data_IF_898983258681
#
_entry.id   IF_898983258681
#
_cell.length_a   1.000
_cell.length_b   1.000
_cell.length_c   1.000
_cell.angle_alpha   90.00
_cell.angle_beta   90.00
_cell.angle_gamma   90.00
#
_symmetry.space_group_name_H-M   'P 1'
#
loop_
_entity.id
_entity.type
_entity.pdbx_description
1 polymer ?
#
# COMPACT_ATOMS: atom_id res chain seq x y z
N UNK A 1 -62.45 4.46 -1.80
CA UNK A 1 -61.59 3.20 -2.08
C UNK A 1 -60.22 2.92 -0.91
N UNK A 2 -60.44 3.18 0.31
CA UNK A 2 -60.60 1.36 0.93
C UNK A 2 -60.06 0.42 0.11
N UNK A 3 -59.11 0.10 0.75
CA UNK A 3 -57.72 -0.95 1.32
C UNK A 3 -58.40 -2.06 0.56
N UNK A 4 -57.22 -3.26 1.03
CA UNK A 4 -56.75 -4.13 1.64
C UNK A 4 -55.02 -4.30 1.80
N UNK A 5 -54.28 -4.58 2.71
CA UNK A 5 -52.67 -5.48 2.95
C UNK A 5 -54.17 -6.45 3.28
N UNK A 6 -52.65 -7.68 2.93
CA UNK A 6 -53.08 -8.88 3.75
C UNK A 6 -51.79 -9.20 4.43
N UNK A 7 -51.67 -10.13 5.73
CA UNK A 7 -51.13 -10.09 6.55
C UNK A 7 -50.80 -11.66 6.81
N UNK A 8 -49.82 -11.85 7.87
CA UNK A 8 -49.62 -13.52 8.49
C UNK A 8 -48.97 -14.64 7.41
N UNK A 9 -47.60 -15.27 8.04
CA UNK A 9 -47.58 -16.38 9.17
C UNK A 9 -46.30 -16.73 9.70
N UNK A 10 -45.96 -17.10 11.25
CA UNK A 10 -44.53 -17.68 11.49
C UNK A 10 -44.29 -18.84 11.46
N UNK A 11 -43.09 -19.00 11.79
CA UNK A 11 -42.77 -20.49 12.02
C UNK A 11 -40.95 -20.29 13.23
N UNK A 12 -40.66 -20.31 14.51
CA UNK A 12 -41.12 -21.34 15.36
C UNK A 12 -40.23 -23.05 14.94
N UNK A 13 -38.71 -22.37 15.53
CA UNK A 13 -38.05 -23.58 16.22
C UNK A 13 -37.02 -23.14 16.60
N UNK A 14 -36.61 -22.75 17.99
CA UNK A 14 -37.13 -23.88 18.96
C UNK A 14 -35.50 -24.55 19.22
N UNK A 15 -34.71 -23.96 20.84
CA UNK A 15 -34.03 -24.89 21.51
C UNK A 15 -33.21 -23.85 22.71
N UNK A 16 -33.95 -24.13 24.01
CA UNK A 16 -33.50 -23.48 25.26
C UNK A 16 -32.45 -24.16 25.31
N UNK A 17 -31.21 -23.91 25.88
CA UNK A 17 -30.07 -24.73 26.28
C UNK A 17 -30.04 -24.16 27.54
N UNK A 18 -30.52 -24.19 28.53
CA UNK A 18 -30.09 -23.41 30.13
C UNK A 18 -29.03 -24.39 30.59
N UNK A 19 -27.72 -24.11 30.60
CA UNK A 19 -26.80 -25.02 31.35
C UNK A 19 -26.59 -24.37 32.60
N UNK A 20 -27.74 -24.14 33.70
CA UNK A 20 -27.76 -24.26 35.38
C UNK A 20 -27.48 -25.67 35.63
N UNK A 21 -26.33 -25.65 36.34
CA UNK A 21 -26.18 -27.13 37.29
C UNK A 21 -25.24 -28.23 36.94
N UNK A 22 -24.06 -27.77 37.17
CA UNK A 22 -23.11 -28.78 37.84
C UNK A 22 -21.95 -28.29 38.48
N UNK A 23 -22.28 -28.04 39.71
CA UNK A 23 -21.49 -27.54 40.99
C UNK A 23 -21.02 -29.10 41.14
N UNK A 24 -19.43 -29.02 41.28
CA UNK A 24 -18.34 -30.01 41.92
C UNK A 24 -17.08 -29.56 42.04
N UNK A 25 -16.70 -29.38 43.06
CA UNK A 25 -15.37 -28.86 44.16
C UNK A 25 -13.91 -29.33 43.33
N UNK A 26 -13.03 -28.80 43.06
CA UNK A 26 -12.01 -29.24 43.57
C UNK A 26 -10.84 -27.77 43.67
N UNK A 27 -10.74 -27.26 44.85
CA UNK A 27 -9.60 -26.59 45.25
C UNK A 27 -8.23 -26.51 44.50
N UNK A 28 -7.95 -25.49 43.81
CA UNK A 28 -6.47 -25.66 43.40
C UNK A 28 -5.67 -24.81 44.37
N UNK A 29 -4.58 -25.89 45.02
CA UNK A 29 -3.68 -25.71 46.50
C UNK A 29 -2.50 -24.71 45.55
N UNK A 30 -2.41 -23.34 46.18
CA UNK A 30 -1.27 -22.62 45.51
C UNK A 30 0.17 -23.44 45.64
N UNK A 31 0.47 -23.62 44.11
CA UNK A 31 1.56 -23.89 43.50
C UNK A 31 2.59 -22.76 43.53
N UNK A 32 3.00 -22.60 44.59
CA UNK A 32 4.47 -21.52 44.58
C UNK A 32 5.30 -21.82 43.58
N UNK A 33 5.41 -21.64 42.62
CA UNK A 33 6.39 -21.46 41.70
C UNK A 33 7.72 -20.30 42.58
N UNK A 34 8.03 -20.39 43.12
CA UNK A 34 9.24 -19.63 43.02
C UNK A 34 10.68 -19.88 42.78
N UNK A 35 10.50 -19.64 41.73
CA UNK A 35 11.73 -19.70 40.70
C UNK A 35 11.53 -18.91 39.27
N UNK A 36 11.26 -17.70 39.27
CA UNK A 36 11.91 -16.71 38.32
C UNK A 36 13.34 -16.39 38.07
N UNK A 37 13.68 -17.71 36.97
CA UNK A 37 15.00 -17.36 36.59
C UNK A 37 15.02 -15.98 35.90
N UNK A 38 15.84 -14.97 36.67
CA UNK A 38 16.20 -14.18 36.28
C UNK A 38 17.48 -14.39 35.22
N UNK A 39 16.75 -14.10 33.97
CA UNK A 39 17.49 -14.48 32.61
C UNK A 39 18.24 -13.15 32.13
N UNK A 40 19.37 -13.58 32.65
CA UNK A 40 20.17 -12.00 32.32
C UNK A 40 20.21 -11.13 31.23
N UNK A 41 19.67 -9.93 31.17
CA UNK A 41 19.13 -9.14 29.90
C UNK A 41 20.77 -9.25 29.15
N UNK A 42 21.74 -10.00 29.04
CA UNK A 42 22.71 -10.24 28.13
C UNK A 42 22.44 -11.28 27.12
N UNK A 43 21.34 -12.19 27.15
CA UNK A 43 21.15 -13.45 26.28
C UNK A 43 20.50 -12.70 25.27
N UNK A 44 18.88 -11.54 25.53
CA UNK A 44 18.08 -10.87 24.50
C UNK A 44 19.15 -10.43 23.53
N UNK A 45 20.30 -9.70 24.58
CA UNK A 45 21.22 -8.63 23.36
C UNK A 45 22.03 -9.25 22.42
N UNK A 46 22.96 -10.43 23.30
CA UNK A 46 23.28 -11.40 22.03
C UNK A 46 22.35 -11.81 21.33
N UNK A 47 21.01 -12.31 21.65
CA UNK A 47 20.10 -12.77 20.29
C UNK A 47 20.01 -11.40 19.50
N UNK A 48 19.15 -10.27 19.71
CA UNK A 48 19.22 -9.35 19.18
C UNK A 48 20.80 -9.02 18.21
N UNK A 49 21.52 -9.09 18.58
CA UNK A 49 23.11 -8.96 17.74
C UNK A 49 23.14 -9.75 16.64
N UNK A 50 22.97 -11.12 17.06
CA UNK A 50 23.25 -12.35 16.46
C UNK A 50 21.52 -12.50 15.21
N UNK A 51 20.53 -11.79 15.48
CA UNK A 51 19.99 -11.45 14.54
C UNK A 51 20.05 -10.35 13.47
N UNK A 52 20.64 -9.39 14.05
CA UNK A 52 21.40 -7.99 13.17
C UNK A 52 22.29 -8.47 12.16
N UNK A 53 23.36 -9.50 12.83
CA UNK A 53 24.52 -9.89 11.85
C UNK A 53 23.79 -10.97 11.06
N UNK A 54 22.99 -11.87 10.82
CA UNK A 54 22.16 -12.52 9.78
C UNK A 54 21.35 -11.71 9.36
N UNK A 55 20.83 -10.72 9.55
CA UNK A 55 20.18 -9.82 8.63
C UNK A 55 21.40 -9.09 7.56
N UNK A 56 22.42 -8.57 8.10
CA UNK A 56 23.64 -7.76 7.72
C UNK A 56 24.17 -9.55 6.45
N UNK A 57 24.15 -10.16 7.14
CA UNK A 57 24.85 -11.48 6.17
C UNK A 57 23.84 -11.99 4.96
N UNK A 58 22.53 -12.08 5.18
CA UNK A 58 21.40 -12.43 4.31
C UNK A 58 21.51 -11.01 2.82
N UNK A 59 21.53 -9.85 3.62
CA UNK A 59 21.56 -8.82 3.00
C UNK A 59 22.70 -8.58 2.02
N UNK A 60 23.87 -9.07 2.64
CA UNK A 60 24.41 -9.15 1.67
C UNK A 60 24.94 -9.94 0.96
N UNK A 61 24.77 -11.24 0.54
CA UNK A 61 24.32 -12.22 -0.07
C UNK A 61 23.90 -12.15 -1.08
N UNK A 62 22.71 -11.10 -0.75
CA UNK A 62 21.47 -10.99 -1.60
C UNK A 62 21.95 -9.78 -2.56
N UNK A 63 23.04 -9.06 -2.25
CA UNK A 63 23.77 -8.28 -3.10
C UNK A 63 24.79 -8.77 -3.86
N UNK A 64 25.64 -9.70 -3.56
CA UNK A 64 26.60 -10.12 -4.28
C UNK A 64 25.63 -10.88 -5.26
N UNK A 65 24.52 -11.51 -4.69
CA UNK A 65 23.73 -12.78 -5.59
C UNK A 65 22.93 -11.08 -7.05
N UNK A 66 22.60 -9.94 -6.49
CA UNK A 66 21.99 -9.04 -7.25
C UNK A 66 22.98 -8.58 -8.05
N UNK A 67 24.19 -8.39 -7.81
CA UNK A 67 25.71 -7.82 -8.32
C UNK A 67 26.15 -8.92 -9.49
N UNK A 68 26.22 -9.59 -9.17
CA UNK A 68 26.79 -11.04 -9.39
C UNK A 68 25.27 -11.33 -10.95
N UNK A 69 24.10 -11.13 -10.72
CA UNK A 69 23.30 -11.12 -12.38
C UNK A 69 23.38 -9.80 -12.66
N UNK A 70 23.97 -8.89 -12.46
CA UNK A 70 23.86 -7.43 -13.36
C UNK A 70 24.80 -7.79 -14.79
N UNK A 71 24.92 -8.91 -15.49
CA UNK A 71 25.11 -9.04 -16.75
C UNK A 71 23.29 -8.15 -17.16
N UNK A 72 22.81 -7.81 -16.31
CA UNK A 72 21.61 -7.04 -16.35
C UNK A 72 21.68 -5.61 -17.05
N UNK A 73 22.95 -4.85 -17.57
CA UNK A 73 22.98 -3.57 -18.09
C UNK A 73 22.08 -3.35 -19.21
N UNK A 74 21.74 -4.21 -19.65
CA UNK A 74 20.41 -4.61 -21.29
C UNK A 74 18.75 -4.96 -20.82
N UNK A 75 18.47 -4.92 -19.12
CA UNK A 75 17.40 -5.54 -19.07
C UNK A 75 16.26 -4.63 -18.97
N UNK A 76 15.79 -4.40 -20.13
CA UNK A 76 14.80 -3.05 -20.38
C UNK A 76 13.48 -3.52 -19.18
N UNK A 77 12.79 -2.54 -19.17
CA UNK A 77 11.45 -3.18 -18.20
C UNK A 77 10.61 -3.51 -19.10
N UNK A 78 9.65 -4.56 -19.18
CA UNK A 78 8.83 -4.60 -20.33
C UNK A 78 7.59 -3.71 -20.60
N UNK A 79 7.49 -2.86 -19.57
CA UNK A 79 6.25 -1.62 -20.26
C UNK A 79 6.84 -1.20 -21.33
N UNK A 80 8.10 -1.27 -21.67
CA UNK A 80 8.78 -0.81 -22.53
C UNK A 80 8.62 -1.26 -24.31
N UNK A 81 7.96 -2.16 -24.39
CA UNK A 81 8.00 -2.72 -25.49
C UNK A 81 5.95 -3.06 -25.68
N UNK A 82 5.79 -1.83 -24.67
CA UNK A 82 3.94 -1.64 -25.12
C UNK A 82 3.89 -0.54 -26.27
N UNK A 83 3.04 -0.83 -27.15
CA UNK A 83 3.10 -0.24 -28.92
C UNK A 83 2.49 0.94 -28.54
N UNK A 84 3.49 2.37 -29.74
CA UNK A 84 2.84 3.52 -29.52
C UNK A 84 1.22 3.63 -29.70
N UNK A 85 -0.01 4.46 -29.27
CA UNK A 85 -1.04 3.90 -29.85
C UNK A 85 -1.60 5.46 -30.31
N UNK A 86 -0.27 6.38 -30.73
CA UNK A 86 -0.43 7.94 -30.96
C UNK A 86 -1.65 8.18 -32.28
N UNK A 87 -1.15 7.31 -32.69
CA UNK A 87 -2.04 7.22 -34.35
C UNK A 87 -3.44 6.41 -34.25
N UNK A 88 -4.15 5.85 -33.43
CA UNK A 88 -5.60 5.13 -33.26
C UNK A 88 -6.30 6.05 -32.45
N UNK A 89 -7.49 5.59 -32.58
CA UNK A 89 -8.92 6.82 -32.39
C UNK A 89 -8.96 6.26 -31.08
N UNK A 90 -8.69 4.90 -30.54
CA UNK A 90 -8.91 4.66 -28.84
C UNK A 90 -7.45 4.76 -28.24
N UNK A 91 -8.27 4.78 -26.97
CA UNK A 91 -6.07 4.70 -26.04
C UNK A 91 -6.75 3.46 -25.36
N UNK A 92 -5.85 2.93 -24.01
CA UNK A 92 -5.75 1.42 -23.95
C UNK A 92 -5.83 1.89 -22.18
N UNK A 93 -6.44 0.82 -21.12
CA UNK A 93 -6.05 1.18 -19.95
C UNK A 93 -4.98 -0.66 -20.26
N UNK A 94 -4.01 -0.16 -18.63
CA UNK A 94 -3.14 -0.82 -18.56
C UNK A 94 -3.55 -1.84 -17.01
N UNK A 95 -3.68 -2.69 -16.97
CA UNK A 95 -3.83 -3.02 -14.85
C UNK A 95 -3.03 -4.11 -14.70
N UNK A 96 -2.27 -3.98 -14.31
CA UNK A 96 -1.24 -4.72 -13.64
C UNK A 96 -1.55 -6.14 -12.75
N UNK A 97 -1.54 -7.43 -13.28
CA UNK A 97 -2.18 -8.22 -12.38
C UNK A 97 -2.03 -8.18 -11.31
N UNK A 98 -2.94 -8.94 -10.30
CA UNK A 98 -2.67 -9.52 -9.09
C UNK A 98 -1.41 -10.53 -8.59
N UNK A 99 -0.92 -9.88 -7.55
CA UNK A 99 0.71 -10.73 -7.76
C UNK A 99 0.85 -11.11 -6.00
N UNK A 100 0.93 -12.40 -5.69
CA UNK A 100 1.25 -13.50 -4.40
C UNK A 100 2.64 -12.73 -4.29
N UNK A 101 2.36 -12.76 -2.04
CA UNK A 101 3.45 -12.39 -1.84
C UNK A 101 4.61 -13.60 -1.45
N UNK A 102 5.47 -13.74 -1.44
CA UNK A 102 7.07 -14.25 -1.54
C UNK A 102 7.93 -13.95 -1.21
N UNK A 103 8.17 -14.53 0.05
CA UNK A 103 9.26 -13.95 1.00
C UNK A 103 10.62 -13.82 0.51
N UNK A 104 11.38 -14.51 -0.25
CA UNK A 104 12.37 -15.10 -1.21
C UNK A 104 12.81 -13.77 -2.28
N UNK A 105 11.79 -13.35 -2.55
CA UNK A 105 12.15 -11.80 -4.19
C UNK A 105 11.63 -10.89 -3.33
N UNK A 106 12.62 -9.92 -4.46
CA UNK A 106 11.98 -8.61 -4.03
C UNK A 106 10.57 -8.40 -4.54
N UNK A 107 10.17 -7.74 -3.43
CA UNK A 107 8.38 -7.53 -3.77
C UNK A 107 8.49 -6.22 -4.59
N UNK A 108 8.78 -5.21 -4.45
CA UNK A 108 9.14 -4.37 -5.46
C UNK A 108 10.61 -4.50 -6.25
N UNK A 109 10.12 -5.15 -8.00
CA UNK A 109 11.47 -4.92 -8.78
C UNK A 109 10.70 -4.13 -10.30
N UNK A 110 11.16 -3.36 -10.34
CA UNK A 110 10.70 -2.47 -11.49
C UNK A 110 11.43 -2.91 -12.88
N UNK A 111 12.30 -3.84 -12.73
CA UNK A 111 12.42 -4.92 -13.74
C UNK A 111 11.75 -6.39 -14.17
N UNK A 112 10.85 -6.82 -13.42
CA UNK A 112 9.93 -7.69 -13.40
C UNK A 112 9.13 -7.80 -14.39
N UNK A 113 9.44 -8.98 -15.45
CA UNK A 113 8.15 -8.60 -16.28
C UNK A 113 6.93 -9.19 -15.66
N UNK A 114 5.87 -8.04 -15.95
CA UNK A 114 4.51 -7.69 -14.77
C UNK A 114 4.09 -8.47 -15.85
N UNK A 115 2.53 -9.49 -15.78
CA UNK A 115 1.76 -9.87 -16.61
C UNK A 115 0.98 -8.64 -16.39
N UNK A 116 0.09 -7.70 -17.59
CA UNK A 116 -0.53 -6.86 -17.44
C UNK A 116 -1.67 -6.61 -18.48
N UNK A 117 -2.75 -6.99 -17.83
CA UNK A 117 -4.40 -7.39 -18.73
C UNK A 117 -4.51 -5.45 -19.58
N UNK A 118 -4.30 -5.70 -21.02
CA UNK A 118 -4.56 -4.91 -21.60
C UNK A 118 -6.30 -4.84 -22.23
N UNK A 119 -7.09 -3.48 -21.62
CA UNK A 119 -8.38 -3.45 -21.86
C UNK A 119 -8.53 -2.36 -22.33
N UNK A 120 -9.48 -2.60 -23.43
CA UNK A 120 -10.29 -1.50 -24.78
C UNK A 120 -10.92 -0.49 -23.65
N UNK A 121 -10.92 0.36 -22.96
CA UNK A 121 -11.97 0.82 -22.33
C UNK A 121 -12.26 2.55 -23.01
N UNK A 122 -13.46 2.25 -23.02
CA UNK A 122 -14.31 3.76 -23.47
C UNK A 122 -14.37 4.68 -22.54
N UNK A 123 -13.15 5.74 -22.81
CA UNK A 123 -13.67 6.57 -21.23
C UNK A 123 -13.84 8.19 -21.95
N UNK A 124 -15.18 8.46 -21.73
CA UNK A 124 -15.49 9.99 -21.77
C UNK A 124 -14.67 11.10 -20.46
N UNK A 125 -13.83 11.91 -21.20
CA UNK A 125 -13.94 13.00 -19.92
C UNK A 125 -14.94 13.59 -19.92
N UNK A 126 -15.13 13.61 -18.34
CA UNK A 126 -16.52 14.83 -18.48
C UNK A 126 -16.60 15.95 -19.07
N UNK A 127 -17.52 16.09 -19.82
CA UNK A 127 -17.69 17.70 -19.80
C UNK A 127 -18.53 18.48 -18.92
N UNK A 128 -17.74 18.24 -17.55
CA UNK A 128 -17.83 19.44 -16.42
C UNK A 128 -17.43 20.13 -16.14
N UNK A 129 -17.93 21.79 -17.01
CA UNK A 129 -17.60 22.87 -17.12
C UNK A 129 -16.13 23.47 -16.15
N UNK A 130 -14.98 23.96 -16.77
CA UNK A 130 -13.84 24.96 -16.62
C UNK A 130 -13.51 24.62 -15.05
N UNK A 131 -13.94 24.23 -14.08
CA UNK A 131 -13.90 24.67 -12.91
C UNK A 131 -13.01 23.86 -11.37
N UNK A 132 -12.47 22.31 -12.21
CA UNK A 132 -11.40 21.75 -11.27
C UNK A 132 -10.14 21.37 -12.13
N UNK A 133 -9.30 22.36 -12.79
CA UNK A 133 -7.90 21.91 -12.79
C UNK A 133 -7.63 22.06 -11.02
N UNK A 134 -7.76 21.26 -10.25
CA UNK A 134 -6.46 21.27 -8.90
C UNK A 134 -5.37 21.07 -9.18
N UNK A 135 -4.51 22.13 -9.51
CA UNK A 135 -3.33 22.26 -9.65
C UNK A 135 -2.94 22.15 -8.08
N UNK A 136 -2.71 20.98 -7.77
CA UNK A 136 -2.27 20.41 -6.53
C UNK A 136 -0.15 20.39 -6.97
N UNK A 137 -0.20 22.07 -6.43
CA UNK A 137 1.11 22.88 -6.29
C UNK A 137 1.74 22.00 -5.53
N UNK A 138 2.29 21.17 -5.58
CA UNK A 138 2.78 20.56 -4.39
C UNK A 138 4.27 21.65 -3.95
N UNK A 139 4.84 21.53 -2.52
CA UNK A 139 5.71 22.75 -2.66
C UNK A 139 6.98 22.52 -3.30
N UNK A 140 7.45 21.61 -4.42
CA UNK A 140 8.23 21.34 -4.93
C UNK A 140 8.03 21.92 -6.69
N UNK A 141 7.02 23.17 -7.16
CA UNK A 141 6.74 23.30 -7.79
C UNK A 141 6.36 22.76 -9.18
N UNK A 142 5.85 21.60 -9.11
CA UNK A 142 5.83 20.44 -9.87
C UNK A 142 3.61 20.64 -9.96
N UNK A 143 3.53 21.06 -11.32
CA UNK A 143 1.72 21.22 -11.68
C UNK A 143 1.42 20.20 -11.83
N UNK A 144 0.97 19.09 -11.09
CA UNK A 144 0.06 18.10 -10.91
C UNK A 144 -1.42 18.37 -11.08
N UNK A 145 -1.78 17.52 -12.62
CA UNK A 145 -2.86 17.56 -13.23
C UNK A 145 -3.58 16.29 -13.00
N UNK A 146 -5.30 16.51 -12.31
CA UNK A 146 -5.84 15.71 -12.06
C UNK A 146 -7.23 15.97 -12.83
N UNK A 147 -7.64 14.86 -13.54
CA UNK A 147 -9.28 15.30 -14.18
C UNK A 147 -10.18 14.06 -14.33
N UNK A 148 -11.36 14.59 -13.59
CA UNK A 148 -12.00 13.59 -13.60
C UNK A 148 -13.11 12.96 -14.89
N UNK A 149 -12.73 11.23 -14.94
CA UNK A 149 -13.25 10.57 -16.38
C UNK A 149 -14.45 9.56 -15.45
N UNK A 150 -15.01 9.22 -16.34
CA UNK A 150 -16.10 7.92 -16.12
C UNK A 150 -15.72 6.74 -17.17
N UNK A 151 -15.09 5.52 -16.66
CA UNK A 151 -14.64 4.55 -17.32
C UNK A 151 -16.02 3.75 -17.42
N UNK A 152 -16.48 3.23 -18.92
CA UNK A 152 -17.14 2.52 -19.21
C UNK A 152 -16.77 1.43 -19.54
N UNK A 153 -16.46 -0.23 -18.36
CA UNK A 153 -16.57 -1.54 -18.56
C UNK A 153 -17.49 -2.36 -18.34
N UNK A 154 -17.14 -3.78 -18.95
CA UNK A 154 -18.51 -4.62 -18.53
C UNK A 154 -18.26 -5.20 -16.97
N UNK A 155 -17.08 -4.99 -16.23
CA UNK A 155 -16.50 -5.47 -14.74
C UNK A 155 -17.24 -4.21 -13.67
N UNK A 156 -18.21 -4.70 -13.02
CA UNK A 156 -18.82 -4.00 -12.00
C UNK A 156 -17.34 -2.73 -11.33
N UNK A 157 -16.66 -3.18 -11.09
CA UNK A 157 -15.97 -3.28 -10.18
C UNK A 157 -14.35 -2.47 -10.66
N UNK A 158 -14.37 -2.78 -12.25
CA UNK A 158 -13.38 -1.47 -12.86
C UNK A 158 -14.27 -0.23 -13.47
N UNK A 159 -15.93 -0.60 -13.86
CA UNK A 159 -16.63 0.54 -14.08
C UNK A 159 -16.82 1.74 -13.06
N UNK A 160 -17.05 3.33 -13.15
CA UNK A 160 -16.73 4.08 -12.19
C UNK A 160 -15.96 5.64 -12.70
N UNK A 161 -16.44 6.12 -11.58
CA UNK A 161 -15.43 7.61 -11.80
C UNK A 161 -13.88 7.64 -11.32
N UNK A 162 -13.44 8.29 -11.92
CA UNK A 162 -11.79 7.93 -11.70
C UNK A 162 -11.11 9.38 -12.18
N UNK A 163 -9.81 9.67 -11.33
CA UNK A 163 -9.25 10.40 -11.22
C UNK A 163 -8.22 9.94 -12.68
N UNK A 164 -7.79 10.77 -13.55
CA UNK A 164 -6.76 10.79 -14.44
C UNK A 164 -5.47 11.51 -13.94
N UNK A 165 -4.86 11.73 -13.26
CA UNK A 165 -3.33 11.68 -12.88
C UNK A 165 -2.05 12.09 -13.63
N UNK A 166 -1.37 13.30 -13.79
CA UNK A 166 -0.14 13.45 -14.31
C UNK A 166 0.49 14.64 -14.05
N UNK A 167 1.69 14.80 -14.09
CA UNK A 167 2.32 16.34 -14.95
C UNK A 167 2.32 16.65 -15.81
N UNK A 168 2.58 18.04 -15.75
CA UNK A 168 2.61 19.00 -17.57
C UNK A 168 3.76 18.34 -17.90
N UNK A 169 4.63 18.77 -16.78
CA UNK A 169 6.29 18.26 -17.78
C UNK A 169 6.88 17.14 -17.88
N UNK A 170 5.38 15.98 -17.93
CA UNK A 170 5.96 14.99 -18.78
C UNK A 170 5.99 14.77 -20.06
N UNK A 171 5.05 15.69 -20.98
CA UNK A 171 4.52 15.93 -22.24
C UNK A 171 6.02 16.28 -22.92
N UNK A 172 6.97 16.97 -22.12
CA UNK A 172 8.26 17.37 -22.86
C UNK A 172 9.40 15.90 -22.66
N UNK A 173 9.14 15.23 -21.72
CA UNK A 173 10.02 13.86 -21.66
C UNK A 173 10.09 12.74 -22.98
N UNK A 174 10.68 12.15 -23.43
CA UNK A 174 10.39 11.41 -24.23
C UNK A 174 9.92 10.52 -24.11
N UNK A 175 9.90 10.30 -22.96
CA UNK A 175 9.11 8.95 -22.20
C UNK A 175 7.69 8.91 -22.09
N UNK A 176 6.79 10.23 -22.40
CA UNK A 176 5.33 11.45 -21.86
C UNK A 176 5.06 10.44 -20.70
N UNK A 177 6.18 10.95 -19.92
CA UNK A 177 5.25 9.84 -18.36
C UNK A 177 5.29 8.67 -18.08
N UNK A 178 5.76 7.31 -19.14
CA UNK A 178 5.10 6.19 -19.15
C UNK A 178 5.66 5.39 -17.76
N UNK A 179 7.29 5.47 -17.79
CA UNK A 179 8.10 4.96 -16.37
C UNK A 179 7.42 5.18 -15.44
N UNK A 180 7.40 6.43 -14.96
CA UNK A 180 6.40 7.08 -13.57
C UNK A 180 4.79 6.40 -13.90
N UNK A 181 4.20 6.32 -14.34
CA UNK A 181 2.75 5.80 -14.81
C UNK A 181 2.83 4.28 -14.46
N UNK A 182 4.19 3.04 -14.57
CA UNK A 182 3.98 2.04 -14.51
C UNK A 182 4.48 1.94 -12.87
N UNK A 183 5.58 2.84 -12.32
CA UNK A 183 6.62 2.44 -11.22
C UNK A 183 5.22 2.89 -9.99
N UNK A 184 4.44 3.98 -10.28
CA UNK A 184 3.06 4.19 -9.24
C UNK A 184 2.22 2.77 -9.72
N UNK A 185 1.79 2.53 -10.85
CA UNK A 185 0.92 0.73 -10.42
C UNK A 185 1.41 -0.16 -10.04
N UNK A 186 2.96 -0.07 -10.11
CA UNK A 186 3.48 -1.40 -9.18
C UNK A 186 3.97 -0.77 -7.80
N UNK A 187 4.13 0.08 -7.31
CA UNK A 187 4.08 0.70 -5.68
C UNK A 187 2.69 0.58 -5.30
N UNK A 188 1.53 0.77 -5.68
CA UNK A 188 0.23 0.60 -5.33
C UNK A 188 0.18 -1.11 -5.19
N UNK A 189 0.74 -1.60 -6.37
CA UNK A 189 0.39 -3.16 -6.61
C UNK A 189 1.15 -3.81 -4.84
N UNK A 190 2.16 -3.17 -4.85
CA UNK A 190 3.20 -3.48 -3.74
C UNK A 190 2.32 -3.49 -1.68
N UNK A 191 2.17 -2.19 -2.27
CA UNK A 191 1.10 -1.67 -1.40
C UNK A 191 0.11 -2.81 -0.64
N UNK A 192 -0.76 -2.84 -1.73
CA UNK A 192 -1.70 -4.01 -1.92
C UNK A 192 -1.66 -4.83 -1.12
N UNK A 193 -0.67 -5.66 -1.80
CA UNK A 193 -0.51 -6.92 -0.95
C UNK A 193 0.18 -7.11 0.64
N UNK A 194 0.91 -5.97 0.82
CA UNK A 194 1.41 -5.78 1.98
C UNK A 194 0.60 -5.94 2.86
N UNK A 195 -0.52 -4.75 2.55
CA UNK A 195 -1.99 -4.23 3.81
C UNK A 195 -2.55 -5.92 3.71
N UNK A 196 -2.68 -6.46 2.64
CA UNK A 196 -3.50 -7.35 2.91
C UNK A 196 -2.79 -8.82 3.64
N UNK A 197 -1.34 -8.77 4.02
CA UNK A 197 -0.53 -9.32 4.88
C UNK A 197 -0.73 -8.78 6.09
N UNK A 198 -0.79 -7.73 6.17
CA UNK A 198 -0.86 -6.96 7.64
C UNK A 198 -2.03 -7.28 8.05
N UNK A 199 -3.22 -6.92 7.76
CA UNK A 199 -4.57 -7.03 8.38
C UNK A 199 -4.54 -8.92 8.26
N UNK A 200 -4.07 -9.75 7.51
CA UNK A 200 -3.35 -11.35 8.15
C UNK A 200 -3.31 -11.18 9.39
N UNK A 201 -1.92 -10.80 9.74
CA UNK A 201 -1.20 -10.50 10.91
C UNK A 201 -1.98 -10.07 12.08
N UNK A 202 -2.58 -9.69 11.99
CA UNK A 202 -3.56 -8.54 12.87
C UNK A 202 -4.19 -9.29 13.77
N UNK A 203 -5.25 -10.32 12.56
CA UNK A 203 -6.18 -11.11 12.56
C UNK A 203 -5.36 -12.37 13.13
N UNK A 204 -4.24 -12.85 12.86
CA UNK A 204 -3.82 -14.15 13.48
C UNK A 204 -3.41 -14.02 15.31
N UNK A 205 -2.95 -13.02 15.21
CA UNK A 205 -2.48 -12.10 16.79
C UNK A 205 -3.50 -11.65 17.61
N UNK A 206 -4.66 -12.08 16.72
CA UNK A 206 -5.79 -11.66 17.68
C UNK A 206 -6.54 -13.09 17.96
N UNK A 207 -5.87 -14.78 18.02
CA UNK A 207 -6.14 -15.45 18.99
C UNK A 207 -4.22 -16.23 19.55
N UNK A 208 -4.94 -16.22 20.97
CA UNK A 208 -3.62 -16.84 21.75
C UNK A 208 -3.59 -18.34 20.90
N UNK A 209 -1.87 -18.97 21.20
CA UNK A 209 -1.41 -19.70 20.97
C UNK A 209 -2.34 -20.97 22.48
N UNK A 210 -2.95 -20.22 22.75
CA UNK A 210 -3.74 -21.09 23.41
C UNK A 210 -5.78 -20.98 23.64
N UNK A 211 -5.78 -20.32 22.16
CA UNK A 211 -7.26 -20.12 21.64
C UNK A 211 -8.05 -19.19 22.29
N UNK A 212 -7.40 -18.36 23.15
CA UNK A 212 -8.01 -17.42 23.87
C UNK A 212 -8.49 -16.39 22.95
N UNK A 213 -9.15 -15.57 22.71
CA UNK A 213 -9.30 -13.97 21.83
C UNK A 213 -8.88 -12.80 22.16
N UNK A 214 -7.60 -12.43 21.87
CA UNK A 214 -7.36 -10.90 22.17
C UNK A 214 -8.13 -10.05 21.54
N UNK A 215 -9.14 -9.16 21.92
CA UNK A 215 -10.31 -8.37 21.69
C UNK A 215 -9.55 -7.21 21.62
N UNK A 216 -8.25 -6.41 22.01
CA UNK A 216 -7.70 -5.38 21.06
C UNK A 216 -7.21 -5.62 20.03
N UNK A 217 -6.56 -6.47 19.49
CA UNK A 217 -5.83 -6.89 18.12
C UNK A 217 -7.42 -7.36 16.95
N UNK A 218 -8.35 -7.83 18.08
CA UNK A 218 -9.13 -8.46 16.57
C UNK A 218 -9.55 -6.88 16.44
N UNK A 219 -10.27 -5.90 17.42
CA UNK A 219 -10.44 -4.20 17.16
C UNK A 219 -9.74 -4.03 15.82
N UNK A 220 -8.07 -3.68 16.05
CA UNK A 220 -7.23 -3.37 14.85
C UNK A 220 -7.77 -4.03 13.93
N UNK A 221 -7.48 -5.33 14.03
CA UNK A 221 -7.92 -6.06 12.55
C UNK A 221 -9.07 -5.34 11.65
N UNK A 222 -10.42 -5.02 12.65
CA UNK A 222 -11.63 -4.35 12.25
C UNK A 222 -11.30 -3.49 11.62
N UNK A 223 -10.86 -2.56 12.11
CA UNK A 223 -10.38 -0.85 11.74
C UNK A 223 -9.33 -1.16 10.96
N UNK A 224 -8.05 -1.92 10.46
CA UNK A 224 -7.42 -2.53 9.21
C UNK A 224 -8.27 -2.47 8.08
N UNK A 225 -9.53 -3.48 8.50
CA UNK A 225 -10.35 -3.62 6.90
C UNK A 225 -11.08 -3.06 6.61
N UNK A 226 -10.80 -1.43 7.07
CA UNK A 226 -11.31 -0.02 6.06
C UNK A 226 -10.50 0.17 5.20
N UNK A 227 -9.28 -0.07 5.93
CA UNK A 227 -8.13 0.20 4.77
C UNK A 227 -8.05 -0.85 3.88
N UNK A 228 -8.09 0.17 2.06
CA UNK A 228 -7.70 -0.15 1.13
C UNK A 228 -6.69 0.52 0.17
N UNK A 229 -6.25 0.05 -0.75
CA UNK A 229 -5.48 0.44 -1.68
C UNK A 229 -6.05 0.51 -3.01
N UNK A 230 -5.93 2.12 -3.52
CA UNK A 230 -6.98 2.50 -4.52
C UNK A 230 -6.29 1.36 -5.52
N UNK A 231 -6.70 0.93 -6.45
CA UNK A 231 -6.30 0.18 -7.50
C UNK A 231 -5.58 1.92 -8.62
N UNK A 232 -4.63 1.29 -8.88
CA UNK A 232 -3.77 1.98 -9.69
C UNK A 232 -3.13 1.59 -11.06
N UNK A 233 -4.35 1.96 -12.29
CA UNK A 233 -4.43 1.61 -13.32
C UNK A 233 -3.37 2.20 -14.34
N UNK A 234 -2.79 1.77 -15.53
CA UNK A 234 -2.01 3.36 -16.29
C UNK A 234 -3.03 3.63 -17.24
N UNK A 235 -3.45 4.94 -18.05
CA UNK A 235 -3.71 4.98 -19.36
C UNK A 235 -2.60 5.28 -20.54
N UNK A 236 -2.97 5.00 -22.01
CA UNK A 236 -1.99 5.82 -22.64
C UNK A 236 -3.67 6.19 -23.26
N UNK A 237 -3.35 7.27 -23.78
CA UNK A 237 -4.46 8.04 -24.80
C UNK A 237 -3.95 8.07 -25.82
N UNK A 238 -4.83 7.86 -26.83
CA UNK A 238 -4.78 8.12 -28.01
C UNK A 238 -4.55 9.66 -28.43
N UNK A 239 -3.90 9.73 -29.97
CA UNK A 239 -3.46 10.51 -30.28
C UNK A 239 -4.50 11.83 -29.56
N UNK A 240 -3.55 12.46 -29.11
CA UNK A 240 -3.99 13.96 -28.50
C UNK A 240 -3.55 14.95 -29.32
N UNK A 241 -5.31 15.77 -29.48
CA UNK A 241 -5.48 16.71 -30.32
C UNK A 241 -5.21 17.79 -29.71
N UNK A 242 -4.86 18.05 -28.38
CA UNK A 242 -3.91 18.95 -27.61
C UNK A 242 -2.23 18.52 -27.60
N UNK A 243 -1.27 18.90 -27.96
CA UNK A 243 0.15 18.37 -27.98
C UNK A 243 0.54 18.74 -26.34
N UNK A 244 -0.09 19.04 -25.89
CA UNK A 244 0.52 19.73 -24.49
C UNK A 244 0.45 18.75 -22.91
N UNK A 245 -0.14 17.49 -23.61
CA UNK A 245 -0.82 16.56 -22.23
C UNK A 245 -0.02 15.37 -22.50
N UNK A 246 0.68 14.49 -21.43
CA UNK A 246 1.68 13.66 -21.46
C UNK A 246 0.45 12.44 -22.05
N UNK A 247 1.09 11.39 -23.15
CA UNK A 247 0.50 10.23 -23.35
C UNK A 247 0.16 9.53 -22.42
N UNK A 248 0.95 9.24 -21.43
CA UNK A 248 0.68 8.26 -20.42
C UNK A 248 -0.05 8.92 -18.81
N UNK A 249 -1.10 8.38 -18.56
CA UNK A 249 -1.79 8.74 -17.57
C UNK A 249 -2.20 7.45 -16.17
N UNK A 250 -1.60 8.25 -15.12
CA UNK A 250 -2.14 7.77 -13.99
C UNK A 250 -4.07 7.06 -13.50
N UNK A 251 -4.38 6.46 -13.85
CA UNK A 251 -5.60 6.56 -13.67
C UNK A 251 -5.77 5.80 -12.23
N UNK A 252 -6.42 6.40 -11.29
CA UNK A 252 -6.68 6.14 -9.61
C UNK A 252 -8.71 5.93 -9.58
N UNK A 253 -8.82 5.54 -8.66
CA UNK A 253 -10.57 5.44 -8.71
C UNK A 253 -10.38 6.94 -7.96
N UNK A 254 -12.05 7.31 -8.35
CA UNK A 254 -12.06 8.86 -7.20
C UNK A 254 -12.42 8.04 -5.85
N UNK A 255 -11.64 8.90 -4.73
CA UNK A 255 -11.84 8.88 -3.79
C UNK A 255 -13.30 9.75 -3.36
N UNK A 256 -14.34 9.62 -2.32
CA UNK A 256 -15.44 10.30 -2.38
C UNK A 256 -15.41 10.99 -0.78
N UNK A 257 -14.42 11.36 -0.33
CA UNK A 257 -13.59 12.35 0.81
C UNK A 257 -13.46 13.73 0.42
N UNK A 258 -13.35 14.87 0.55
CA UNK A 258 -13.15 15.98 0.53
C UNK A 258 -11.43 15.83 1.07
N UNK A 259 -11.92 15.48 2.27
CA UNK A 259 -10.47 15.54 3.07
C UNK A 259 -9.65 14.23 3.00
N UNK A 260 -8.70 14.68 2.59
CA UNK A 260 -7.10 13.60 1.57
C UNK A 260 -5.87 14.14 2.93
N UNK A 261 -5.48 13.31 4.06
CA UNK A 261 -4.02 13.43 4.59
C UNK A 261 -3.22 12.90 3.98
N UNK A 262 -2.20 13.55 3.96
CA UNK A 262 -0.99 12.83 3.29
C UNK A 262 -0.03 12.43 4.82
N UNK A 263 -0.07 10.99 5.12
CA UNK A 263 0.92 10.47 6.44
C UNK A 263 2.51 10.76 6.02
N UNK A 264 3.16 10.05 4.71
CA UNK A 264 4.58 9.85 4.27
C UNK A 264 4.19 11.08 2.91
N UNK A 265 6.01 12.04 3.26
CA UNK A 265 6.16 12.55 2.17
C UNK A 265 7.71 12.45 1.79
N UNK A 266 8.46 12.13 0.79
CA UNK A 266 9.75 12.13 0.80
C UNK A 266 10.60 12.35 2.06
N UNK A 267 10.33 13.36 2.47
CA UNK A 267 11.48 14.12 3.28
C UNK A 267 11.20 14.26 5.18
N UNK A 268 9.19 13.65 5.18
CA UNK A 268 8.99 13.36 6.51
C UNK A 268 7.92 11.79 6.56
N UNK A 269 8.59 11.45 7.34
CA UNK A 269 7.51 10.07 8.00
C UNK A 269 6.69 9.98 9.18
N UNK A 270 6.56 11.36 9.87
CA UNK A 270 5.67 11.69 10.89
C UNK A 270 5.11 12.65 10.72
N UNK A 271 3.89 12.80 9.71
CA UNK A 271 2.99 13.79 9.64
C UNK A 271 1.30 13.22 9.82
N UNK A 272 1.64 13.85 11.15
CA UNK A 272 -0.16 13.33 11.85
C UNK A 272 -0.87 14.57 11.26
N UNK A 273 -2.28 13.80 10.72
CA UNK A 273 -3.17 14.95 11.01
C UNK A 273 -3.84 15.72 12.27
N UNK A 274 -3.92 16.91 11.73
CA UNK A 274 -4.17 18.13 12.57
C UNK A 274 -5.17 17.90 13.77
N UNK A 275 -6.38 16.84 13.06
CA UNK A 275 -7.58 16.53 13.72
C UNK A 275 -7.56 14.91 14.07
N UNK A 276 -7.31 14.35 15.43
CA UNK A 276 -6.59 12.80 15.54
C UNK A 276 -8.11 11.85 14.93
N UNK A 277 -9.66 12.67 15.80
CA UNK A 277 -10.85 11.94 15.62
C UNK A 277 -11.32 12.18 14.51
N UNK A 278 -10.66 12.73 13.45
CA UNK A 278 -11.51 12.27 11.93
C UNK A 278 -10.84 11.81 11.43
N UNK A 279 -9.54 10.67 11.40
CA UNK A 279 -8.33 10.03 11.79
C UNK A 279 -7.89 8.69 12.53
N UNK A 280 -9.15 7.80 12.73
CA UNK A 280 -8.84 6.79 13.78
C UNK A 280 -7.72 5.68 13.22
N UNK A 281 -7.45 5.56 12.51
CA UNK A 281 -6.43 4.88 11.71
C UNK A 281 -4.75 5.30 11.80
N UNK A 282 -4.54 6.32 12.15
CA UNK A 282 -3.56 6.91 12.07
C UNK A 282 -2.82 6.01 12.70
N UNK A 283 -2.94 5.28 13.63
CA UNK A 283 -1.53 4.78 14.11
C UNK A 283 -1.30 3.01 13.20
N UNK A 284 -2.74 2.73 12.91
CA UNK A 284 -2.68 1.65 12.06
C UNK A 284 -1.48 2.01 10.78
N UNK A 285 -1.64 3.32 10.02
CA UNK A 285 -1.14 3.69 8.99
C UNK A 285 0.00 3.75 9.18
N UNK A 286 0.75 4.33 10.66
CA UNK A 286 1.97 4.46 10.36
C UNK A 286 2.73 3.21 11.30
N UNK A 287 1.50 1.84 11.62
CA UNK A 287 2.32 0.49 11.92
C UNK A 287 2.38 0.01 10.64
N UNK A 288 1.71 0.02 9.76
CA UNK A 288 1.28 -0.63 8.25
C UNK A 288 2.51 -0.22 7.82
N UNK A 289 3.40 1.06 7.97
CA UNK A 289 4.55 1.19 7.15
C UNK A 289 5.38 0.86 7.54
N UNK A 290 6.02 0.69 8.73
CA UNK A 290 6.85 0.28 9.46
C UNK A 290 7.08 -1.16 9.06
N UNK A 291 5.54 -2.25 9.12
CA UNK A 291 5.81 -3.56 8.76
C UNK A 291 6.02 -3.75 7.53
N UNK A 292 5.67 -2.69 6.80
CA UNK A 292 5.60 -2.97 5.11
C UNK A 292 7.43 -3.05 5.11
N UNK A 293 8.37 -2.41 5.93
CA UNK A 293 9.62 -1.99 5.38
C UNK A 293 10.04 -3.42 6.26
N UNK A 294 9.61 -3.61 7.66
CA UNK A 294 10.42 -4.98 7.68
C UNK A 294 9.99 -6.42 6.67
N UNK A 295 9.17 -6.15 6.44
CA UNK A 295 7.89 -7.36 5.66
C UNK A 295 9.12 -7.61 4.55
N UNK A 296 10.29 -6.26 3.69
CA UNK A 296 10.76 -6.38 3.10
C UNK A 296 12.49 -6.98 2.94
N UNK A 297 12.51 -6.68 4.39
CA UNK A 297 13.97 -7.20 5.11
C UNK A 297 14.65 -5.69 4.80
N UNK A 298 13.77 -4.73 5.06
CA UNK A 298 14.95 -2.68 4.85
C UNK A 298 15.17 -2.60 3.56
N UNK A 299 14.16 -3.16 2.63
CA UNK A 299 14.91 -3.08 1.40
C UNK A 299 13.60 -1.99 0.51
N UNK A 300 12.12 -1.97 1.09
CA UNK A 300 11.31 -1.22 0.26
C UNK A 300 10.71 -0.16 1.47
N UNK A 301 10.52 0.61 0.85
CA UNK A 301 10.29 1.51 2.09
C UNK A 301 9.05 2.68 0.99
N UNK A 302 8.18 3.00 1.99
CA UNK A 302 7.03 3.70 1.39
C UNK A 302 7.29 5.19 1.54
N UNK A 303 7.24 5.74 0.27
CA UNK A 303 7.96 7.27 -0.14
C UNK A 303 6.84 8.18 0.30
N UNK A 304 5.82 7.66 -0.31
CA UNK A 304 4.44 8.62 -0.49
C UNK A 304 3.26 7.82 -0.22
N UNK A 305 2.38 8.46 0.44
CA UNK A 305 1.06 7.56 0.99
C UNK A 305 0.35 9.12 1.12
N UNK A 306 -1.03 8.82 0.56
CA UNK A 306 -1.83 9.03 1.16
C UNK A 306 -3.45 8.86 1.25
N UNK A 307 -4.09 9.06 2.47
CA UNK A 307 -5.24 8.38 2.68
C UNK A 307 -6.56 9.11 3.00
N UNK A 308 -7.50 9.02 2.24
CA UNK A 308 -8.65 9.74 2.49
C UNK A 308 -9.12 9.40 3.84
N UNK A 309 -10.30 9.87 4.77
CA UNK A 309 -10.82 10.03 5.99
C UNK A 309 -11.68 8.12 6.24
N UNK A 310 -12.17 7.99 5.33
CA UNK A 310 -12.84 6.35 5.00
C UNK A 310 -11.63 4.97 4.86
N UNK A 311 -10.05 5.20 4.78
CA UNK A 311 -9.00 4.62 4.31
C UNK A 311 -8.57 4.32 3.17
N UNK A 312 -8.81 4.90 2.34
CA UNK A 312 -8.27 4.84 0.53
C UNK A 312 -7.06 5.41 1.00
N UNK A 313 -6.42 4.42 0.87
CA UNK A 313 -4.60 4.91 0.49
C UNK A 313 -4.58 4.75 -0.62
N UNK A 314 -3.80 6.02 -1.42
CA UNK A 314 -3.82 6.56 -3.00
C UNK A 314 -2.36 6.91 -2.30
N UNK A 315 -2.29 7.19 -3.90
CA UNK A 315 -0.98 8.57 -4.44
C UNK A 315 0.36 7.86 -3.65
N UNK A 316 0.52 6.37 -4.06
CA UNK A 316 1.53 5.40 -3.49
C UNK A 316 3.00 5.30 -4.17
N UNK A 317 3.88 5.89 -3.35
CA UNK A 317 5.05 5.46 -4.36
C UNK A 317 5.91 4.29 -3.30
N UNK A 318 6.62 4.09 -3.81
CA UNK A 318 7.84 3.14 -2.85
C UNK A 318 9.49 2.92 -3.49
N UNK A 319 9.96 3.22 -2.69
CA UNK A 319 11.95 3.23 -2.95
C UNK A 319 12.68 2.08 -2.55
N UNK A 320 13.39 1.61 -3.35
CA UNK A 320 14.06 -0.07 -3.10
C UNK A 320 15.17 1.10 -2.65
N UNK A 321 15.84 -0.07 -1.46
CA UNK A 321 17.29 0.76 -1.38
C UNK A 321 18.51 0.91 -1.68
N UNK A 322 18.19 -0.35 -2.82
CA UNK A 322 19.48 -0.69 -3.92
C UNK A 322 19.32 -0.62 -5.15
N UNK A 323 18.17 0.03 -5.32
CA UNK A 323 17.95 0.51 -6.55
C UNK A 323 17.01 1.83 -7.22
N UNK A 324 17.95 2.75 -7.63
CA UNK A 324 17.28 4.09 -8.23
C UNK A 324 16.32 3.36 -9.17
N UNK A 325 14.97 4.19 -9.15
CA UNK A 325 13.93 4.34 -9.84
C UNK A 325 14.00 4.14 -11.74
N UNK A 326 13.54 3.38 -12.33
CA UNK A 326 13.87 3.02 -13.74
C UNK A 326 13.79 4.99 -14.57
N UNK A 327 12.97 5.56 -13.98
CA UNK A 327 12.84 6.93 -15.13
C UNK A 327 13.88 7.92 -14.24
N UNK A 328 14.34 7.81 -13.80
CA UNK A 328 15.63 8.54 -12.75
C UNK A 328 17.02 7.43 -12.54
N UNK A 329 17.02 6.66 -13.58
CA UNK A 329 18.23 5.82 -12.80
C UNK A 329 19.79 6.36 -13.21
N UNK A 330 19.54 7.60 -13.72
CA UNK A 330 20.95 8.36 -13.87
C UNK A 330 20.88 10.05 -13.34
N UNK A 331 20.24 9.89 -12.36
CA UNK A 331 20.03 11.13 -11.58
C UNK A 331 20.37 10.95 -10.27
N UNK A 332 21.78 11.20 -9.92
CA UNK A 332 22.17 11.64 -8.81
C UNK A 332 21.15 11.85 -7.53
N UNK A 333 20.58 13.23 -7.91
CA UNK A 333 19.76 13.45 -7.51
C UNK A 333 18.38 12.33 -6.60
N UNK A 334 17.60 11.77 -7.49
CA UNK A 334 17.08 10.80 -6.97
C UNK A 334 17.19 9.63 -6.27
N UNK A 335 19.22 9.08 -6.26
CA UNK A 335 19.70 8.09 -5.51
C UNK A 335 20.05 8.87 -4.44
N UNK A 336 20.30 10.44 -4.17
CA UNK A 336 20.07 11.11 -2.75
C UNK A 336 18.74 10.85 -1.94
N UNK A 337 17.84 11.22 -2.77
CA UNK A 337 16.51 11.04 -2.21
C UNK A 337 16.43 9.78 -1.69
N UNK A 338 16.02 8.77 -2.71
CA UNK A 338 16.18 7.61 -1.88
C UNK A 338 17.06 7.24 -0.86
N UNK A 339 18.25 7.68 -0.63
CA UNK A 339 19.23 7.61 0.70
C UNK A 339 18.25 7.91 1.67
N UNK A 340 18.07 9.48 1.98
CA UNK A 340 17.61 10.54 2.62
C UNK A 340 16.78 10.21 3.32
N UNK A 341 15.87 9.62 2.30
CA UNK A 341 14.05 8.81 2.75
C UNK A 341 14.29 7.99 3.69
N UNK A 342 15.40 6.41 3.24
CA UNK A 342 15.46 5.55 4.06
C UNK A 342 16.09 5.53 5.55
N UNK A 343 17.07 7.25 5.65
CA UNK A 343 18.09 7.60 6.98
C UNK A 343 16.85 8.65 7.78
N UNK A 344 16.04 8.98 7.21
CA UNK A 344 14.73 10.15 7.66
C UNK A 344 13.89 9.19 7.94
N UNK A 345 13.25 8.11 7.57
CA UNK A 345 12.18 6.94 8.13
C UNK A 345 12.70 6.32 9.51
N UNK A 346 14.17 5.79 9.22
CA UNK A 346 14.82 5.27 10.51
C UNK A 346 15.01 6.55 11.54
N UNK A 347 15.10 7.83 11.40
CA UNK A 347 15.18 8.38 12.46
C UNK A 347 13.54 8.95 13.04
N UNK A 348 13.04 9.22 12.02
CA UNK A 348 11.83 10.09 12.42
C UNK A 348 10.66 9.22 12.72
N UNK A 349 10.39 7.56 12.37
CA UNK A 349 9.47 6.84 12.74
C UNK A 349 9.72 6.36 14.31
N UNK A 350 8.67 6.84 15.22
CA UNK A 350 8.27 6.46 16.49
C UNK A 350 7.09 4.92 16.11
N UNK A 351 7.92 3.86 16.75
CA UNK A 351 6.98 2.99 17.11
C UNK A 351 5.78 3.20 18.06
N UNK A 352 4.92 2.98 17.95
CA UNK A 352 3.32 2.53 18.58
C UNK A 352 3.21 1.68 18.95
N UNK A 353 1.82 0.98 19.89
CA UNK A 353 1.36 0.31 20.45
C UNK A 353 1.54 -1.04 19.69
N UNK A 354 0.71 -0.17 18.57
CA UNK A 354 0.47 -1.71 16.99
C UNK A 354 1.61 -2.48 16.72
N UNK A 355 2.80 -1.21 16.54
CA UNK A 355 4.29 -2.37 16.09
C UNK A 355 4.88 -2.60 17.18
N UNK A 356 4.87 -2.73 18.23
CA UNK A 356 5.19 -3.15 19.67
C UNK A 356 4.55 -4.78 19.73
N UNK A 357 3.24 -5.00 19.35
CA UNK A 357 2.57 -6.06 19.50
C UNK A 357 2.78 -6.78 18.20
N UNK A 358 2.88 -6.51 16.86
CA UNK A 358 3.28 -7.10 15.79
C UNK A 358 4.80 -7.76 15.70
N UNK A 359 5.82 -7.57 16.64
CA UNK A 359 6.90 -8.16 17.20
C UNK A 359 8.05 -7.48 16.05
N UNK A 360 7.49 -5.72 15.68
CA UNK A 360 8.05 -5.13 15.16
C UNK A 360 9.55 -4.72 15.91
N UNK A 361 10.93 -4.78 15.41
CA UNK A 361 11.44 -4.52 16.60
C UNK A 361 12.11 -3.00 16.36
N UNK A 362 12.76 -2.20 16.85
CA UNK A 362 13.03 -1.38 17.17
C UNK A 362 14.06 -0.61 15.96
N UNK A 363 13.72 -0.19 15.01
CA UNK A 363 14.28 0.43 14.00
C UNK A 363 16.01 1.16 14.37
N UNK A 364 16.22 1.04 15.40
CA UNK A 364 17.19 1.91 16.22
C UNK A 364 17.96 0.87 16.89
#
# INVERSE_FOLDING_TARGET
MESPSPDSSPDVTGSDIDPSHMLASSEPHPMVIDNICTVSPDWLIKLRLMIVDIRLNISNQLQNAIENSNDSATAVPYYKDIPDLGLREEGTLYRLSPKAFHPNHPHYNGHEVVPFLHERVGYKVGQHNDDEHTALIDGSGWEWVSRKLYLHHREYHIAGIYHLKYQNRWADMNSQGRAHCFERAQSSRYVAMALEAFQKTLFRKGRSNVGSVNATHLQWYHIAKSLAVQPSYVVQGSGCVNDEEPRWKICERATKGFDLHRFVWADNYQNEPNQKEAWPMTDLIFAFIHYTYELSGDRTLIANLVCDESGKLSNLTCYDRYKIPYHSRHSHDMEDAVHTAFTRFVNQHVCNEICEHLGSVYLK
#
